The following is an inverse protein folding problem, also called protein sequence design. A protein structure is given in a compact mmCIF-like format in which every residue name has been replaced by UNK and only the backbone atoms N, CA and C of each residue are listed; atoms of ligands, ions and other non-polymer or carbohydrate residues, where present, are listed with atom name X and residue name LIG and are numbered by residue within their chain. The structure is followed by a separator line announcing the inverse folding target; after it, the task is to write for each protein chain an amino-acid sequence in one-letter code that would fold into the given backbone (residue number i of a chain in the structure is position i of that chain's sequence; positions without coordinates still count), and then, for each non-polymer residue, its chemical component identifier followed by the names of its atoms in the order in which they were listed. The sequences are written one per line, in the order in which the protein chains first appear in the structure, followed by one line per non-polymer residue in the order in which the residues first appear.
data_IF_547756800235
#
_entry.id   IF_547756800235
#
_cell.length_a   1.000
_cell.length_b   1.000
_cell.length_c   1.000
_cell.angle_alpha   90.00
_cell.angle_beta   90.00
_cell.angle_gamma   90.00
#
_symmetry.space_group_name_H-M   'P 1'
#
loop_
_entity.id
_entity.type
_entity.pdbx_description
1 polymer ?
#
# COMPACT_ATOMS: atom_id res chain seq x y z
N UNK A 1 -6.32 -18.93 25.50
CA UNK A 1 -6.52 -17.70 24.66
C UNK A 1 -5.62 -18.69 23.49
N UNK A 2 -6.55 -18.06 22.14
CA UNK A 2 -5.90 -18.31 20.61
C UNK A 2 -4.85 -16.91 20.08
N UNK A 3 -3.77 -17.33 20.10
CA UNK A 3 -2.78 -16.61 20.09
C UNK A 3 -3.03 -16.27 18.05
N UNK A 4 -3.40 -17.27 17.53
CA UNK A 4 -3.89 -16.69 15.96
C UNK A 4 -4.69 -15.76 15.88
N UNK A 5 -5.66 -15.80 16.67
CA UNK A 5 -7.07 -14.13 16.95
C UNK A 5 -6.07 -13.37 17.12
N UNK A 6 -5.84 -13.19 18.50
CA UNK A 6 -4.95 -11.86 18.51
C UNK A 6 -4.07 -11.27 17.34
N UNK A 7 -3.02 -12.70 16.75
CA UNK A 7 -2.42 -12.34 16.35
C UNK A 7 -3.20 -11.46 14.90
N UNK A 8 -4.15 -12.13 14.65
CA UNK A 8 -4.86 -11.79 13.24
C UNK A 8 -5.24 -10.00 13.30
N UNK A 9 -6.34 -9.70 14.33
CA UNK A 9 -6.21 -8.18 15.39
C UNK A 9 -5.37 -7.76 15.23
N UNK A 10 -4.42 -7.76 15.87
CA UNK A 10 -3.19 -6.82 15.87
C UNK A 10 -3.03 -6.51 14.23
N UNK A 11 -2.24 -7.55 14.04
CA UNK A 11 -1.87 -7.48 12.43
C UNK A 11 -2.77 -6.29 11.65
N UNK A 12 -3.90 -7.21 10.85
CA UNK A 12 -5.38 -6.32 10.48
C UNK A 12 -5.41 -4.86 11.24
N UNK A 13 -5.23 -4.17 12.53
CA UNK A 13 -5.01 -2.32 12.81
C UNK A 13 -4.04 -2.53 12.66
N UNK A 14 -2.97 -2.84 12.38
CA UNK A 14 -1.88 -2.44 11.87
C UNK A 14 -1.59 -1.75 10.59
N UNK A 15 -1.83 -2.64 9.87
CA UNK A 15 -1.83 -2.94 8.44
C UNK A 15 -2.70 -1.83 7.68
N UNK A 16 -4.41 -1.94 8.53
CA UNK A 16 -4.93 -1.33 8.15
C UNK A 16 -5.12 0.65 8.25
N UNK A 17 -4.37 0.51 9.49
CA UNK A 17 -3.74 2.34 9.28
C UNK A 17 -3.03 2.64 8.75
N UNK A 18 -1.80 1.61 8.61
CA UNK A 18 -0.66 1.73 7.38
C UNK A 18 -1.52 2.27 5.81
N UNK A 19 -2.26 1.34 5.59
CA UNK A 19 -2.88 1.53 4.26
C UNK A 19 -3.36 2.79 3.93
N UNK A 20 -4.05 2.85 4.93
CA UNK A 20 -4.81 4.11 4.69
C UNK A 20 -4.47 5.35 4.84
N UNK A 21 -3.58 5.65 6.02
CA UNK A 21 -2.69 6.48 6.01
C UNK A 21 -1.88 7.16 4.75
N UNK A 22 -1.15 5.69 5.00
CA UNK A 22 -0.03 6.08 3.56
C UNK A 22 -0.74 6.65 1.94
N UNK A 23 -1.68 5.47 1.87
CA UNK A 23 -2.59 5.68 0.63
C UNK A 23 -3.26 7.49 0.57
N UNK A 24 -3.48 8.09 1.81
CA UNK A 24 -4.19 9.23 1.83
C UNK A 24 -3.20 10.75 1.51
N UNK A 25 -1.83 10.11 2.17
CA UNK A 25 -0.39 10.71 1.89
C UNK A 25 -0.02 10.61 0.61
N UNK A 26 -0.17 9.54 -0.12
CA UNK A 26 -0.10 9.31 -1.37
C UNK A 26 -0.55 9.75 -2.32
N UNK A 27 -2.02 10.20 -2.24
CA UNK A 27 -3.13 10.58 -2.94
C UNK A 27 -2.71 12.09 -3.31
N UNK A 28 -2.81 12.89 -1.76
CA UNK A 28 -2.87 14.34 -1.79
C UNK A 28 -1.21 14.57 -1.97
N UNK A 29 -0.18 14.03 -1.96
CA UNK A 29 1.13 14.26 -2.84
C UNK A 29 1.37 13.77 -4.16
N UNK A 30 0.48 12.76 -4.27
CA UNK A 30 0.49 12.87 -6.15
C UNK A 30 -0.13 13.66 -6.89
N UNK A 31 -1.23 13.84 -6.23
CA UNK A 31 -2.05 15.07 -7.46
C UNK A 31 -1.34 15.87 -7.89
N UNK A 32 -0.44 16.49 -6.51
CA UNK A 32 0.77 17.69 -6.77
C UNK A 32 1.71 17.61 -7.63
N UNK A 33 1.80 16.18 -8.20
CA UNK A 33 3.23 15.58 -8.39
C UNK A 33 2.74 15.50 -10.02
N UNK A 34 1.34 14.76 -10.03
CA UNK A 34 0.87 14.16 -11.49
C UNK A 34 0.47 15.66 -12.09
N UNK A 35 -0.29 16.67 -11.39
CA UNK A 35 -0.32 18.38 -12.21
C UNK A 35 1.14 19.06 -12.90
N UNK A 36 1.94 18.52 -12.11
CA UNK A 36 3.10 19.23 -12.29
C UNK A 36 4.05 18.52 -13.72
N UNK A 37 3.47 17.03 -14.01
CA UNK A 37 4.14 16.28 -15.53
C UNK A 37 2.78 16.91 -16.30
N UNK A 38 1.75 16.74 -15.90
CA UNK A 38 0.67 17.53 -17.13
C UNK A 38 -0.54 18.42 -16.57
N UNK A 39 0.74 19.45 -17.14
CA UNK A 39 -0.12 21.34 -16.96
C UNK A 39 -1.63 21.37 -17.91
N UNK A 40 -2.10 22.19 -17.33
CA UNK A 40 -3.80 22.17 -18.21
C UNK A 40 -4.73 21.52 -17.98
N UNK A 41 -4.21 19.97 -17.54
CA UNK A 41 -5.03 19.15 -17.25
C UNK A 41 -5.74 18.41 -16.25
N UNK A 42 -6.10 19.28 -15.26
CA UNK A 42 -6.24 18.92 -13.57
C UNK A 42 -7.04 17.65 -13.43
N UNK A 43 -8.40 17.38 -14.25
CA UNK A 43 -9.17 16.49 -14.18
C UNK A 43 -8.50 15.41 -14.26
N UNK A 44 -7.33 14.95 -15.52
CA UNK A 44 -6.91 13.59 -16.34
C UNK A 44 -5.93 13.36 -15.23
N UNK A 45 -5.47 14.32 -14.24
CA UNK A 45 -4.61 14.10 -13.37
C UNK A 45 -5.00 13.66 -11.64
N UNK A 46 -6.38 14.08 -11.70
CA UNK A 46 -7.11 13.61 -10.35
C UNK A 46 -7.67 12.09 -10.94
N UNK A 47 -8.07 11.79 -12.15
CA UNK A 47 -8.46 10.98 -12.44
C UNK A 47 -7.22 9.56 -12.61
N UNK A 48 -6.13 10.44 -12.78
CA UNK A 48 -5.01 9.19 -12.74
C UNK A 48 -4.17 8.90 -11.69
N UNK A 49 -4.61 9.83 -10.77
CA UNK A 49 -4.00 9.66 -9.11
C UNK A 49 -4.76 8.62 -8.72
N UNK A 50 -6.63 8.80 -8.87
CA UNK A 50 -7.48 7.98 -8.46
C UNK A 50 -7.54 6.26 -8.70
N UNK A 51 -6.98 6.28 -10.04
CA UNK A 51 -6.86 4.83 -10.13
C UNK A 51 -5.21 4.33 -9.39
N UNK A 52 -4.67 5.28 -9.51
CA UNK A 52 -3.26 4.38 -8.93
C UNK A 52 -3.74 4.54 -7.22
N UNK A 53 -4.39 5.04 -6.55
CA UNK A 53 -5.13 4.71 -5.57
C UNK A 53 -5.84 3.17 -5.07
N UNK A 54 -6.84 3.04 -6.17
CA UNK A 54 -7.59 2.16 -6.53
C UNK A 54 -6.64 0.93 -6.37
N UNK A 55 -5.85 0.98 -7.35
CA UNK A 55 -4.57 -0.17 -7.88
C UNK A 55 -4.14 -0.63 -6.51
N UNK A 56 -3.74 1.01 -5.66
CA UNK A 56 -2.69 0.85 -4.48
C UNK A 56 -3.67 -0.20 -3.23
N UNK A 57 -5.24 -0.04 -2.82
CA UNK A 57 -6.00 -0.66 -2.16
C UNK A 57 -6.36 -1.94 -2.35
N UNK A 58 -6.56 -2.07 -3.90
CA UNK A 58 -6.78 -3.40 -4.14
C UNK A 58 -5.50 -4.39 -3.78
N UNK A 59 -4.17 -3.85 -4.41
CA UNK A 59 -3.22 -4.95 -3.79
C UNK A 59 -2.75 -5.10 -2.61
N UNK A 60 -2.98 -4.31 -1.56
CA UNK A 60 -2.61 -4.55 -0.31
C UNK A 60 -4.27 -5.03 0.22
N UNK A 61 -5.40 -4.90 0.13
CA UNK A 61 -6.27 -5.85 0.81
C UNK A 61 -6.04 -7.39 0.06
N UNK A 62 -5.54 -7.72 -1.38
CA UNK A 62 -5.29 -8.84 -1.56
C UNK A 62 -4.09 -9.95 -0.65
N UNK A 63 -3.07 -8.61 -0.65
CA UNK A 63 -2.14 -9.00 0.08
C UNK A 63 -1.96 -9.79 1.82
N UNK A 64 -3.38 -8.58 2.44
CA UNK A 64 -3.88 -9.08 3.64
C UNK A 64 -4.18 -10.27 3.58
N UNK A 65 -5.30 -10.57 2.22
CA UNK A 65 -6.38 -11.66 2.59
C UNK A 65 -5.05 -12.72 2.14
N UNK A 66 -4.00 -12.91 1.44
CA UNK A 66 -2.90 -13.75 0.98
C UNK A 66 -1.97 -14.03 2.89
N UNK A 67 -2.14 -13.13 3.06
CA UNK A 67 -1.21 -13.31 4.51
C UNK A 67 -1.93 -14.09 6.07
N UNK A 68 -3.10 -13.93 5.73
CA UNK A 68 -4.16 -14.58 7.01
C UNK A 68 -4.44 -15.98 6.03
N UNK A 69 -4.38 -16.35 5.10
CA UNK A 69 -4.62 -17.27 4.60
C UNK A 69 -3.20 -18.44 4.73
N UNK A 70 -2.69 -17.81 4.58
CA UNK A 70 -1.13 -18.58 4.72
C UNK A 70 -0.29 -18.86 6.23
N UNK A 71 -1.47 -18.10 7.07
CA UNK A 71 -1.00 -18.29 9.06
C UNK A 71 -0.68 -19.19 9.38
N UNK A 72 0.40 -19.63 9.84
CA UNK A 72 0.85 -20.60 10.87
C UNK A 72 0.06 -20.43 11.95
N UNK A 73 0.63 -22.08 12.55
CA UNK A 73 -0.24 -21.77 14.07
C UNK A 73 0.66 -21.16 14.85
N UNK A 74 0.32 -20.24 16.04
CA UNK A 74 1.39 -19.47 16.70
C UNK A 74 1.30 -20.43 18.44
N UNK A 75 2.36 -20.78 18.90
CA UNK A 75 2.23 -21.87 19.75
C UNK A 75 2.81 -20.75 21.12
N UNK A 76 3.71 -19.43 20.51
CA UNK A 76 4.47 -18.69 22.15
C UNK A 76 3.57 -17.18 22.05
N UNK A 77 4.11 -16.10 23.28
CA UNK A 77 4.05 -14.87 22.59
C UNK A 77 5.10 -14.20 21.94
N UNK A 78 6.33 -14.96 21.88
CA UNK A 78 7.84 -14.76 21.47
C UNK A 78 7.38 -15.22 19.96
N UNK A 79 6.59 -16.04 19.42
CA UNK A 79 6.58 -16.24 18.28
C UNK A 79 5.40 -15.25 17.60
N UNK A 80 4.39 -15.04 18.24
CA UNK A 80 3.65 -13.73 17.92
C UNK A 80 3.79 -12.40 17.88
N UNK A 81 4.91 -11.83 18.35
CA UNK A 81 5.55 -10.60 18.27
C UNK A 81 6.13 -10.87 16.80
N UNK A 82 7.03 -12.08 16.74
CA UNK A 82 7.90 -11.81 15.47
C UNK A 82 7.22 -12.31 14.32
N UNK A 83 6.16 -13.12 14.21
CA UNK A 83 5.32 -13.45 13.09
C UNK A 83 4.67 -12.10 12.73
N UNK A 84 3.83 -11.10 13.50
CA UNK A 84 3.15 -10.08 13.36
C UNK A 84 4.36 -8.87 12.82
N UNK A 85 5.74 -8.23 13.55
CA UNK A 85 7.01 -7.93 12.34
C UNK A 85 6.90 -8.24 11.50
N UNK A 86 6.93 -9.53 11.07
CA UNK A 86 7.76 -10.02 9.98
C UNK A 86 6.52 -9.78 9.00
N UNK A 87 4.83 -9.77 9.29
CA UNK A 87 4.27 -9.64 8.29
C UNK A 87 3.94 -8.21 8.04
N UNK A 88 4.26 -7.35 8.87
CA UNK A 88 4.61 -5.99 8.77
C UNK A 88 5.16 -5.17 8.14
N UNK A 89 6.63 -6.13 8.42
CA UNK A 89 7.67 -5.60 7.96
C UNK A 89 7.44 -5.89 5.95
N UNK A 90 7.18 -6.72 5.21
CA UNK A 90 6.48 -7.45 4.06
C UNK A 90 5.73 -6.20 3.51
N UNK A 91 4.67 -6.09 4.22
CA UNK A 91 3.66 -5.50 3.37
C UNK A 91 4.28 -3.81 3.59
N UNK A 92 5.16 -3.18 4.06
CA UNK A 92 5.59 -1.86 4.55
C UNK A 92 6.89 -1.42 3.40
N UNK A 93 7.31 -2.83 3.32
CA UNK A 93 8.36 -3.08 1.52
C UNK A 93 7.68 -3.16 0.29
N UNK A 94 6.33 -3.50 0.46
CA UNK A 94 5.85 -3.95 -1.04
C UNK A 94 5.20 -2.22 -0.97
N UNK A 95 4.49 -1.74 0.08
CA UNK A 95 4.17 -0.29 -0.14
C UNK A 95 5.42 0.31 -0.81
N UNK A 96 6.50 0.41 -0.32
CA UNK A 96 7.54 1.13 -0.81
C UNK A 96 8.01 0.93 -2.16
N UNK A 97 8.17 -0.26 -2.44
CA UNK A 97 8.65 -1.02 -3.76
C UNK A 97 7.69 -0.36 -4.81
N UNK A 98 6.34 -0.89 -4.44
CA UNK A 98 5.11 0.04 -5.18
C UNK A 98 4.99 1.65 -5.50
N UNK A 99 5.43 2.17 -4.57
CA UNK A 99 5.51 3.88 -4.52
C UNK A 99 6.72 4.02 -5.64
N UNK A 100 7.58 3.74 -5.56
CA UNK A 100 8.83 4.02 -6.08
C UNK A 100 8.58 3.96 -7.75
N UNK A 101 8.23 2.82 -8.24
CA UNK A 101 7.44 2.14 -9.10
C UNK A 101 6.87 3.14 -10.27
N UNK A 102 5.47 3.77 -9.15
CA UNK A 102 4.69 4.35 -9.28
C UNK A 102 5.42 5.96 -9.99
N UNK A 103 6.18 6.31 -9.01
CA UNK A 103 6.68 7.75 -9.41
C UNK A 103 7.87 7.04 -10.73
N UNK A 104 8.74 5.99 -10.55
CA UNK A 104 9.23 6.18 -12.00
C UNK A 104 8.11 6.05 -13.22
N UNK A 105 7.06 4.99 -13.34
CA UNK A 105 6.55 5.03 -14.48
C UNK A 105 5.88 6.53 -14.53
N UNK A 106 5.03 6.86 -14.00
CA UNK A 106 4.75 8.28 -14.19
C UNK A 106 5.82 9.14 -15.27
N UNK A 107 6.78 9.52 -14.47
CA UNK A 107 8.17 10.00 -14.86
C UNK A 107 8.29 9.77 -16.40
N UNK A 108 8.56 8.68 -16.15
CA UNK A 108 9.02 8.17 -17.74
C UNK A 108 8.35 8.13 -18.61
N UNK A 109 6.84 7.86 -18.75
CA UNK A 109 5.69 7.06 -19.70
C UNK A 109 4.54 8.35 -19.83
N UNK A 110 4.53 9.19 -19.12
CA UNK A 110 3.29 10.15 -18.80
C UNK A 110 3.92 11.38 -20.07
N UNK A 111 5.88 11.68 -19.66
CA UNK A 111 5.99 12.63 -20.24
C UNK A 111 6.28 12.68 -22.23
N UNK A 112 6.15 10.78 -22.23
CA UNK A 112 6.03 10.78 -23.31
C UNK A 112 4.43 10.76 -24.50
N UNK A 113 3.61 10.56 -23.60
CA UNK A 113 2.13 10.49 -24.07
C UNK A 113 1.49 12.09 -24.37
N UNK A 114 2.06 12.90 -24.15
CA UNK A 114 1.88 14.36 -24.31
C UNK A 114 2.43 15.08 -25.12
N UNK A 115 3.72 14.92 -26.00
CA UNK A 115 3.92 15.07 -26.90
C UNK A 115 3.58 14.66 -28.08
#
# INVERSE_FOLDING_TARGET
MNLNITGYFIYLSITIFIILRVGKICYKNGNIYVAELIPNHADICQKINQVLLLGYYLLNIGYCAMTLISWQKILSSTQLIETIGIKTAIIIFIISVLHYLNIIILTKYIDKLIK
#
